data_IF_808383663643
#
_entry.id   IF_808383663643
#
_cell.length_a   1.000
_cell.length_b   1.000
_cell.length_c   1.000
_cell.angle_alpha   90.00
_cell.angle_beta   90.00
_cell.angle_gamma   90.00
#
_symmetry.space_group_name_H-M   'P 1'
#
loop_
_entity.id
_entity.type
_entity.pdbx_description
1 polymer ?
#
# COMPACT_ATOMS: atom_id res chain seq x y z
N UNK A 1 -4.24 7.74 21.55
CA UNK A 1 -2.91 8.30 20.75
C UNK A 1 -1.90 7.59 20.55
N UNK A 2 -0.98 7.54 19.90
CA UNK A 2 0.22 6.98 19.83
C UNK A 2 1.59 8.18 19.61
N UNK A 3 2.59 8.67 20.25
CA UNK A 3 3.31 9.39 20.49
C UNK A 3 4.80 9.20 19.77
N UNK A 4 5.22 9.00 18.56
CA UNK A 4 6.83 9.05 18.16
C UNK A 4 7.83 10.09 18.77
N UNK A 5 8.51 9.23 19.24
CA UNK A 5 9.77 10.05 19.51
C UNK A 5 11.14 9.77 18.43
N UNK A 6 11.62 9.95 17.89
CA UNK A 6 12.78 10.17 17.46
C UNK A 6 13.95 10.23 17.71
N UNK A 7 15.06 9.42 17.29
CA UNK A 7 16.30 9.65 17.90
C UNK A 7 17.19 10.12 17.27
N UNK A 8 18.28 11.30 17.34
CA UNK A 8 19.32 11.72 16.59
C UNK A 8 20.32 11.28 16.92
N UNK A 9 21.27 11.37 16.13
CA UNK A 9 22.66 11.38 16.19
C UNK A 9 23.44 11.35 17.44
N UNK A 10 22.74 12.84 18.20
CA UNK A 10 22.98 13.02 19.50
C UNK A 10 23.21 12.37 20.57
N UNK A 11 21.62 10.93 19.53
CA UNK A 11 20.91 10.19 21.37
C UNK A 11 20.18 11.22 21.81
N UNK A 12 19.85 12.02 21.44
CA UNK A 12 18.77 12.85 21.63
C UNK A 12 17.21 12.08 21.14
N UNK A 13 16.29 11.92 21.97
CA UNK A 13 14.66 11.82 21.51
C UNK A 13 13.91 13.34 21.53
N UNK A 14 13.34 13.24 20.42
CA UNK A 14 12.74 14.32 20.03
C UNK A 14 11.15 13.73 19.14
N UNK A 15 10.41 14.49 20.09
CA UNK A 15 8.76 14.50 19.36
C UNK A 15 8.64 15.80 18.30
N UNK A 16 8.32 15.64 16.99
CA UNK A 16 7.83 16.95 16.09
C UNK A 16 6.85 17.41 16.28
N UNK A 17 7.09 19.12 16.10
CA UNK A 17 5.38 19.83 16.20
C UNK A 17 4.78 18.93 15.42
N UNK A 18 5.06 18.50 13.57
CA UNK A 18 4.47 18.03 13.04
C UNK A 18 4.62 16.63 12.92
N UNK A 19 3.18 15.74 12.98
CA UNK A 19 3.52 14.74 12.96
C UNK A 19 4.18 13.81 13.91
N UNK A 20 4.05 14.39 15.07
CA UNK A 20 4.92 14.00 16.27
C UNK A 20 3.60 13.00 17.34
N UNK A 21 2.76 12.47 16.57
CA UNK A 21 1.67 11.80 17.56
C UNK A 21 0.53 11.55 16.14
N UNK A 22 0.03 10.01 16.41
CA UNK A 22 -1.06 9.72 15.88
C UNK A 22 -2.21 9.51 16.34
N UNK A 23 -3.87 10.08 16.21
CA UNK A 23 -4.42 9.69 16.68
C UNK A 23 -5.56 8.92 15.90
N UNK A 24 -5.98 7.80 16.70
CA UNK A 24 -7.49 6.84 16.51
C UNK A 24 -8.67 7.37 16.18
N UNK A 25 -9.15 7.11 15.16
CA UNK A 25 -10.82 8.20 14.87
C UNK A 25 -12.01 7.58 16.04
N UNK A 26 -11.77 6.83 16.67
CA UNK A 26 -13.14 6.26 17.51
C UNK A 26 -12.44 6.49 18.83
N UNK A 27 -13.78 6.87 19.55
CA UNK A 27 -13.51 7.48 21.10
C UNK A 27 -13.80 5.82 22.03
N UNK A 28 -13.07 5.61 22.58
CA UNK A 28 -13.43 4.81 23.32
C UNK A 28 -12.19 3.21 22.76
N UNK A 29 -12.06 3.52 21.56
CA UNK A 29 -11.40 2.55 20.34
C UNK A 29 -10.57 2.19 21.22
N UNK A 30 -9.48 2.35 22.21
CA UNK A 30 -8.24 2.60 22.87
C UNK A 30 -7.04 2.24 21.31
N UNK A 31 -7.04 3.14 20.89
CA UNK A 31 -6.15 3.22 19.64
C UNK A 31 -4.46 3.56 20.05
N UNK A 32 -3.75 2.72 20.08
CA UNK A 32 -2.44 2.99 20.46
C UNK A 32 -2.20 1.73 22.00
N UNK A 33 -3.70 0.60 22.16
CA UNK A 33 -3.39 -0.01 23.29
C UNK A 33 -1.82 -1.26 22.75
N UNK A 34 -1.74 -1.56 22.04
CA UNK A 34 -0.57 -2.52 21.39
C UNK A 34 -0.04 -1.92 20.02
N UNK A 35 1.45 -2.02 19.99
CA UNK A 35 2.18 -1.30 18.93
C UNK A 35 3.19 -2.73 17.98
N UNK A 36 3.33 -3.27 17.06
CA UNK A 36 4.24 -3.88 16.99
C UNK A 36 5.03 -3.34 15.76
N UNK A 37 6.76 -3.60 15.24
CA UNK A 37 7.37 -3.50 14.53
C UNK A 37 6.98 -4.15 13.24
N UNK A 38 6.88 -3.51 12.02
CA UNK A 38 6.55 -4.50 11.03
C UNK A 38 7.87 -5.11 10.16
N UNK A 39 8.69 -4.21 10.37
CA UNK A 39 9.96 -3.79 9.69
C UNK A 39 9.63 -3.20 8.16
N UNK A 40 10.12 -3.24 7.07
CA UNK A 40 9.88 -2.74 5.73
C UNK A 40 8.85 -3.81 5.04
N UNK A 41 7.64 -3.55 5.20
CA UNK A 41 6.41 -3.99 4.45
C UNK A 41 6.20 -3.69 3.22
N UNK A 42 6.81 -2.86 2.77
CA UNK A 42 6.40 -2.52 1.25
C UNK A 42 7.84 -2.29 0.39
N UNK A 43 9.07 -2.59 0.74
CA UNK A 43 10.39 -2.88 0.27
C UNK A 43 10.81 -1.16 -0.21
N UNK A 44 10.06 -0.12 0.80
CA UNK A 44 10.42 1.03 0.80
C UNK A 44 11.81 2.12 1.02
N UNK A 45 12.41 0.96 2.16
CA UNK A 45 13.59 1.27 2.79
C UNK A 45 13.58 2.06 4.01
N UNK A 46 12.22 1.79 4.95
CA UNK A 46 11.91 2.41 6.15
C UNK A 46 11.07 1.23 6.45
N UNK A 47 11.33 1.24 7.93
CA UNK A 47 10.38 0.50 8.56
C UNK A 47 9.07 0.47 9.22
N UNK A 48 7.87 -0.03 8.55
CA UNK A 48 6.68 0.64 9.33
C UNK A 48 6.20 -0.49 10.63
N UNK A 49 5.83 -0.19 11.13
CA UNK A 49 4.60 -0.16 12.51
C UNK A 49 2.92 -0.35 12.14
N UNK A 50 2.39 -1.39 13.07
CA UNK A 50 1.35 -1.66 13.31
C UNK A 50 0.81 -0.98 14.74
N UNK A 51 -0.25 -0.70 15.09
CA UNK A 51 -1.20 -0.31 15.85
C UNK A 51 -2.51 -0.71 16.44
N UNK A 52 -2.52 -1.33 17.41
CA UNK A 52 -4.13 -1.81 17.81
C UNK A 52 -4.99 -0.83 18.59
N UNK A 53 -6.02 -1.24 18.37
CA UNK A 53 -7.46 -0.18 18.40
C UNK A 53 -8.35 -1.38 18.81
N UNK A 54 -8.40 -2.03 19.64
CA UNK A 54 -9.43 -3.64 20.08
C UNK A 54 -10.45 -3.07 20.21
N UNK A 55 -11.50 -2.11 20.41
CA UNK A 55 -12.29 -1.29 20.59
C UNK A 55 -12.81 -0.05 20.03
N UNK A 56 -12.18 -0.08 19.01
CA UNK A 56 -12.81 0.37 17.89
C UNK A 56 -13.41 -0.31 16.52
N UNK A 57 -13.62 0.33 15.40
CA UNK A 57 -14.70 -0.32 14.31
C UNK A 57 -16.31 -0.63 14.84
N UNK A 58 -17.21 -0.77 13.62
CA UNK A 58 -18.43 -0.63 13.63
C UNK A 58 -19.39 -0.85 15.10
N UNK A 59 -18.49 -2.02 15.39
CA UNK A 59 -19.02 -2.98 16.70
C UNK A 59 -18.24 -3.30 17.95
N UNK A 60 -17.64 -2.04 17.92
CA UNK A 60 -16.01 -1.93 18.62
C UNK A 60 -15.35 -3.45 18.70
N UNK A 61 -15.40 -4.64 17.59
CA UNK A 61 -14.80 -5.62 17.73
C UNK A 61 -12.95 -5.59 17.24
N UNK A 62 -12.88 -4.36 17.32
CA UNK A 62 -11.39 -4.16 17.29
C UNK A 62 -11.12 -3.66 15.73
N UNK A 63 -9.76 -2.52 15.54
CA UNK A 63 -8.97 -2.73 14.26
C UNK A 63 -7.73 -2.48 14.59
N UNK A 64 -6.99 -3.00 13.78
CA UNK A 64 -5.46 -2.67 13.48
C UNK A 64 -4.92 -1.74 12.46
N UNK A 65 -4.44 -0.59 12.74
CA UNK A 65 -4.10 0.57 11.51
C UNK A 65 -2.52 0.05 11.24
N UNK A 66 -2.27 -0.06 9.65
CA UNK A 66 -0.65 0.29 9.31
C UNK A 66 -0.67 1.62 9.36
N UNK A 67 0.77 1.75 9.70
CA UNK A 67 1.48 3.02 9.67
C UNK A 67 2.99 2.85 8.56
N UNK A 68 2.91 3.21 8.07
CA UNK A 68 4.19 3.27 7.17
C UNK A 68 4.80 4.07 7.13
N UNK A 69 6.60 3.71 7.59
CA UNK A 69 7.74 4.23 7.74
C UNK A 69 8.12 5.49 6.20
N UNK A 70 9.03 6.65 6.54
CA UNK A 70 9.66 7.35 5.89
C UNK A 70 10.90 8.11 6.19
N UNK A 71 11.24 8.65 4.92
CA UNK A 71 12.88 9.78 5.48
C UNK A 71 12.78 10.62 6.77
N UNK A 72 11.22 11.10 7.32
CA UNK A 72 10.80 11.81 7.98
C UNK A 72 10.25 11.29 9.30
N UNK A 73 10.51 9.92 9.66
CA UNK A 73 9.68 9.23 10.33
C UNK A 73 8.11 8.53 9.83
N UNK A 74 7.86 8.14 10.85
CA UNK A 74 6.10 7.48 10.75
C UNK A 74 5.27 8.36 10.12
N UNK A 75 4.89 8.15 8.94
CA UNK A 75 3.39 8.81 7.91
C UNK A 75 2.26 9.01 9.10
N UNK A 76 1.57 9.68 9.09
CA UNK A 76 0.61 9.86 9.88
C UNK A 76 -0.56 9.03 9.59
N UNK A 77 -1.22 9.22 8.37
CA UNK A 77 -1.66 8.85 7.39
C UNK A 77 -1.83 7.24 7.95
N UNK A 78 -2.89 5.87 7.68
CA UNK A 78 -3.08 4.68 7.82
C UNK A 78 -3.50 4.35 6.31
N UNK A 79 -2.16 4.04 5.82
CA UNK A 79 -2.08 2.91 4.70
C UNK A 79 -2.97 1.84 4.35
N UNK A 80 -3.18 1.53 5.48
CA UNK A 80 -4.07 0.22 5.91
C UNK A 80 -4.96 0.38 6.90
N UNK A 81 -5.56 -0.48 7.08
CA UNK A 81 -7.29 -0.51 8.21
C UNK A 81 -7.48 -2.36 7.88
N UNK A 82 -7.06 -2.85 9.19
CA UNK A 82 -7.94 -3.86 9.23
C UNK A 82 -8.82 -4.45 10.33
N UNK A 83 -9.54 -4.49 9.61
CA UNK A 83 -11.54 -4.80 10.71
C UNK A 83 -11.11 -6.09 10.88
N UNK A 84 -11.70 -6.34 12.44
CA UNK A 84 -12.39 -7.33 12.54
C UNK A 84 -13.33 -8.04 11.40
N UNK A 85 -14.17 -7.24 11.52
CA UNK A 85 -15.20 -7.81 10.17
C UNK A 85 -14.79 -7.79 8.56
N UNK A 86 -13.57 -7.68 8.79
CA UNK A 86 -13.60 -7.88 7.12
C UNK A 86 -12.83 -9.50 7.25
N UNK A 87 -12.31 -10.78 8.07
CA UNK A 87 -12.22 -11.17 8.50
C UNK A 87 -13.03 -12.17 8.30
N UNK A 88 -12.79 -13.42 7.89
CA UNK A 88 -14.32 -14.51 7.79
C UNK A 88 -14.52 -15.10 9.17
N UNK A 89 -14.31 -14.83 10.66
CA UNK A 89 -14.88 -15.50 11.58
C UNK A 89 -15.87 -14.07 11.92
N UNK A 90 -16.95 -14.62 12.25
CA UNK A 90 -18.27 -13.76 12.53
C UNK A 90 -18.49 -13.77 14.19
N UNK A 91 -17.33 -14.28 15.09
CA UNK A 91 -17.19 -13.92 16.97
C UNK A 91 -15.93 -13.20 17.08
N UNK A 92 -15.07 -12.51 16.32
CA UNK A 92 -14.08 -11.93 16.56
C UNK A 92 -14.03 -10.52 16.95
N UNK A 93 -13.52 -10.70 18.40
CA UNK A 93 -13.61 -9.73 19.14
C UNK A 93 -12.40 -9.09 20.21
N UNK A 94 -12.10 -7.85 20.63
CA UNK A 94 -10.80 -7.59 21.25
C UNK A 94 -9.39 -7.99 19.95
N UNK A 95 -9.77 -7.60 18.60
CA UNK A 95 -8.76 -7.53 17.87
C UNK A 95 -8.00 -6.69 17.86
N UNK A 96 -6.39 -6.98 17.64
CA UNK A 96 -5.68 -6.24 17.74
C UNK A 96 -5.13 -5.74 19.19
N UNK A 97 -5.98 -6.48 20.31
CA UNK A 97 -5.40 -6.63 21.64
C UNK A 97 -4.11 -6.65 22.05
N UNK A 98 -3.67 -7.68 21.34
CA UNK A 98 -1.77 -8.05 20.76
C UNK A 98 -1.20 -8.45 19.47
N UNK A 99 -0.03 -7.61 19.06
CA UNK A 99 0.48 -7.54 17.78
C UNK A 99 2.19 -7.77 18.03
N UNK A 100 2.34 -9.08 16.71
CA UNK A 100 3.58 -9.45 16.87
C UNK A 100 3.22 -9.58 15.54
N UNK A 101 4.80 -8.88 14.91
CA UNK A 101 4.84 -8.66 13.72
C UNK A 101 6.63 -8.73 13.43
N UNK A 102 7.33 -8.40 12.15
CA UNK A 102 8.84 -8.93 11.75
C UNK A 102 9.63 -10.60 11.37
N UNK A 103 8.28 -10.95 11.02
CA UNK A 103 8.50 -12.25 10.55
C UNK A 103 8.12 -13.09 9.38
N UNK A 104 8.64 -13.00 8.55
CA UNK A 104 8.56 -13.76 7.30
C UNK A 104 8.11 -15.35 7.47
N UNK A 105 6.60 -15.74 7.91
CA UNK A 105 6.61 -17.03 8.15
C UNK A 105 6.32 -18.01 7.06
N UNK A 106 5.80 -17.29 5.46
CA UNK A 106 5.48 -18.31 4.25
C UNK A 106 6.89 -18.31 3.32
N UNK A 107 7.84 -17.85 4.12
CA UNK A 107 9.33 -17.26 2.90
C UNK A 107 8.97 -16.35 1.60
N UNK A 108 8.09 -15.67 1.98
CA UNK A 108 7.82 -14.89 0.85
C UNK A 108 8.40 -13.43 0.60
N UNK A 109 9.31 -13.36 1.86
CA UNK A 109 10.68 -11.71 1.94
C UNK A 109 10.05 -10.78 2.57
N UNK A 110 8.49 -11.36 2.80
CA UNK A 110 7.94 -9.79 3.30
C UNK A 110 7.30 -10.58 4.73
N UNK A 111 7.78 -9.82 5.67
CA UNK A 111 7.38 -9.89 7.27
C UNK A 111 5.92 -9.76 7.50
N UNK A 112 5.44 -11.01 7.80
CA UNK A 112 3.85 -11.11 8.40
C UNK A 112 3.38 -10.43 10.19
N UNK A 113 2.17 -10.94 10.09
CA UNK A 113 1.46 -9.94 10.96
C UNK A 113 0.61 -10.78 11.91
N UNK A 114 1.18 -11.25 13.19
CA UNK A 114 0.31 -12.08 14.12
C UNK A 114 -0.44 -11.17 15.19
N UNK A 115 -1.82 -11.45 15.14
CA UNK A 115 -3.31 -10.23 15.79
C UNK A 115 -4.28 -11.24 16.69
N UNK A 116 -3.77 -10.97 18.28
CA UNK A 116 -4.56 -11.56 19.44
C UNK A 116 -5.57 -10.79 19.46
N UNK A 117 -6.76 -12.17 19.63
CA UNK A 117 -7.89 -11.41 19.92
C UNK A 117 -8.59 -12.13 20.93
N UNK A 118 -8.07 -11.88 21.91
CA UNK A 118 -8.03 -12.65 23.73
C UNK A 118 -10.05 -12.91 24.02
N UNK A 119 -10.73 -11.90 23.70
CA UNK A 119 -11.89 -12.78 24.27
C UNK A 119 -12.90 -13.17 23.46
N UNK A 120 -12.15 -13.58 22.26
CA UNK A 120 -12.57 -14.62 21.26
C UNK A 120 -12.05 -15.91 21.80
N UNK A 121 -10.93 -15.81 21.97
CA UNK A 121 -9.84 -16.60 21.98
C UNK A 121 -9.73 -17.37 20.54
N UNK A 122 -8.58 -16.10 19.67
CA UNK A 122 -8.61 -16.54 18.74
C UNK A 122 -7.18 -15.26 18.51
N UNK A 123 -6.13 -16.12 17.28
CA UNK A 123 -5.07 -15.35 16.83
C UNK A 123 -4.99 -15.69 15.17
N UNK A 124 -4.79 -14.18 14.62
CA UNK A 124 -5.08 -14.29 13.29
C UNK A 124 -4.23 -14.03 12.84
N UNK A 125 -3.32 -15.00 12.20
CA UNK A 125 -2.06 -14.17 10.97
C UNK A 125 -2.03 -13.79 9.90
N UNK A 126 -1.82 -12.38 9.51
CA UNK A 126 -1.95 -11.63 8.50
C UNK A 126 -0.79 -11.65 7.50
N UNK A 127 -0.52 -12.50 6.70
CA UNK A 127 0.53 -12.62 5.57
C UNK A 127 0.44 -11.35 4.68
N UNK A 128 1.69 -10.96 4.48
CA UNK A 128 1.99 -9.82 3.55
C UNK A 128 2.19 -10.37 2.20
N UNK A 129 1.73 -9.29 1.22
CA UNK A 129 1.30 -9.54 0.03
C UNK A 129 2.67 -9.11 -0.87
N UNK A 130 3.62 -9.52 -1.75
CA UNK A 130 4.60 -9.25 -2.76
C UNK A 130 3.75 -7.90 -3.41
N UNK A 131 4.64 -6.35 -3.07
CA UNK A 131 4.90 -5.47 -3.47
C UNK A 131 4.80 -4.83 -5.30
N UNK A 132 3.95 -5.09 -6.14
CA UNK A 132 4.78 -4.73 -7.59
C UNK A 132 4.56 -3.32 -7.96
N UNK A 133 5.75 -2.59 -8.28
CA UNK A 133 6.30 -1.52 -9.09
C UNK A 133 5.67 -1.47 -10.25
N UNK A 134 4.39 -0.80 -10.61
CA UNK A 134 4.13 -0.72 -12.36
C UNK A 134 4.25 0.32 -12.94
N UNK A 135 5.31 0.63 -13.99
CA UNK A 135 5.83 1.62 -14.45
C UNK A 135 5.30 2.05 -16.19
N UNK A 136 4.45 2.91 -16.66
CA UNK A 136 3.65 3.20 -17.34
C UNK A 136 4.24 4.21 -18.27
N UNK A 137 4.62 4.39 -19.36
CA UNK A 137 5.04 5.10 -20.51
C UNK A 137 4.62 5.33 -21.84
N UNK A 138 3.99 7.21 -22.40
CA UNK A 138 3.27 6.64 -23.14
C UNK A 138 4.07 7.74 -23.87
N UNK A 139 3.91 7.36 -25.39
CA UNK A 139 4.54 8.16 -26.31
C UNK A 139 3.70 8.14 -27.37
N UNK A 140 3.96 9.05 -27.92
CA UNK A 140 3.06 9.36 -29.63
C UNK A 140 4.47 9.66 -30.36
N UNK A 141 4.03 9.88 -31.62
CA UNK A 141 4.47 9.53 -33.15
C UNK A 141 4.62 10.80 -33.65
N UNK A 142 3.70 12.04 -33.13
CA UNK A 142 3.86 13.25 -33.50
C UNK A 142 3.51 14.32 -32.22
N UNK A 143 4.39 14.94 -31.96
CA UNK A 143 4.10 16.07 -30.72
C UNK A 143 2.83 17.16 -31.57
N UNK A 144 2.82 17.41 -32.41
CA UNK A 144 1.63 18.43 -33.27
C UNK A 144 1.06 17.70 -34.00
N UNK A 145 0.00 18.22 -34.52
CA UNK A 145 -0.91 17.25 -35.44
C UNK A 145 -1.50 18.35 -35.99
N UNK A 146 -1.00 18.26 -37.16
CA UNK A 146 -1.72 18.92 -38.40
C UNK A 146 -2.97 18.19 -38.73
N UNK A 147 -4.09 19.04 -39.05
CA UNK A 147 -5.12 18.73 -39.52
C UNK A 147 -5.32 18.74 -41.10
N UNK A 148 -4.27 18.74 -41.98
CA UNK A 148 -4.36 18.73 -43.26
C UNK A 148 -3.58 17.23 -43.81
N UNK A 149 -2.93 16.97 -42.35
CA UNK A 149 -2.24 15.50 -42.69
C UNK A 149 -2.68 14.55 -42.35
N UNK A 150 -3.48 14.17 -43.81
CA UNK A 150 -4.64 12.69 -43.79
C UNK A 150 -3.83 11.61 -44.23
N UNK A 151 -2.70 10.86 -43.67
CA UNK A 151 -1.93 9.79 -43.88
C UNK A 151 -2.43 8.59 -43.91
N UNK A 152 -3.18 8.45 -43.00
CA UNK A 152 -4.01 7.02 -42.55
C UNK A 152 -5.76 6.84 -43.69
N UNK A 153 -5.23 5.82 -43.69
CA UNK A 153 -6.86 5.19 -44.15
C UNK A 153 -7.59 4.30 -43.12
N UNK A 154 -8.66 4.81 -43.10
CA UNK A 154 -10.32 4.32 -42.22
C UNK A 154 -10.75 3.25 -42.70
N UNK A 155 -11.26 2.37 -41.82
CA UNK A 155 -11.64 1.04 -42.45
C UNK A 155 -12.94 1.24 -43.46
N UNK A 156 -13.52 2.47 -43.58
CA UNK A 156 -14.35 2.70 -45.08
C UNK A 156 -13.90 3.08 -45.78
N UNK A 157 -12.30 3.22 -46.00
CA UNK A 157 -11.70 3.45 -47.19
C UNK A 157 -11.51 5.18 -47.32
N UNK A 158 -12.33 6.19 -46.42
CA UNK A 158 -11.82 7.78 -46.10
C UNK A 158 -10.28 8.43 -45.34
N UNK A 159 -9.45 8.69 -46.17
CA UNK A 159 -8.56 9.79 -45.27
C UNK A 159 -8.93 10.25 -44.70
N UNK A 160 -7.96 9.92 -43.55
CA UNK A 160 -8.33 10.51 -41.77
C UNK A 160 -6.60 10.88 -41.58
N UNK A 161 -7.08 11.68 -40.63
CA UNK A 161 -5.88 11.68 -39.62
C UNK A 161 -5.52 10.97 -38.62
N UNK A 162 -4.71 10.34 -38.74
CA UNK A 162 -4.05 9.83 -37.09
C UNK A 162 -3.01 9.93 -36.56
N UNK A 163 -2.61 9.53 -35.13
CA UNK A 163 -1.53 9.92 -34.36
C UNK A 163 -1.12 8.41 -33.82
N UNK A 164 0.05 7.58 -33.98
CA UNK A 164 0.14 6.40 -33.14
C UNK A 164 0.47 6.76 -31.93
N UNK A 165 -0.25 5.98 -30.68
CA UNK A 165 0.61 6.03 -28.93
C UNK A 165 1.04 4.81 -29.05
N UNK A 166 2.04 4.68 -29.03
CA UNK A 166 3.02 3.68 -27.90
C UNK A 166 2.53 3.37 -26.44
N UNK A 167 1.83 2.70 -26.16
CA UNK A 167 1.74 2.66 -24.18
C UNK A 167 3.05 1.54 -23.95
N UNK A 168 3.96 1.92 -23.09
CA UNK A 168 4.78 0.84 -22.63
C UNK A 168 4.43 0.55 -21.20
N UNK A 169 4.20 -0.25 -20.74
CA UNK A 169 4.29 -1.08 -19.12
C UNK A 169 5.52 -1.86 -19.11
N UNK A 170 5.99 -1.67 -17.65
CA UNK A 170 6.80 -2.08 -17.18
C UNK A 170 6.95 -2.49 -15.58
N UNK A 171 7.55 -3.27 -14.95
CA UNK A 171 6.79 -3.78 -13.43
C UNK A 171 8.42 -4.22 -12.96
N UNK A 172 9.05 -3.58 -11.36
CA UNK A 172 9.75 -3.90 -10.53
C UNK A 172 9.08 -4.41 -9.16
N UNK A 173 9.92 -5.54 -8.28
CA UNK A 173 9.57 -5.66 -7.30
C UNK A 173 10.18 -7.00 -6.75
N UNK A 174 10.08 -7.03 -4.91
CA UNK A 174 11.38 -8.08 -4.19
C UNK A 174 9.85 -9.14 -4.07
N UNK A 175 10.41 -10.45 -4.58
CA UNK A 175 9.17 -11.52 -4.11
C UNK A 175 8.04 -11.43 -5.17
N UNK A 176 7.98 -10.98 -5.88
CA UNK A 176 6.87 -10.79 -7.27
C UNK A 176 7.51 -11.98 -8.32
N UNK A 177 6.20 -12.68 -8.68
CA UNK A 177 6.68 -13.90 -9.57
C UNK A 177 7.34 -13.53 -10.92
N UNK A 178 8.33 -14.07 -10.82
CA UNK A 178 9.11 -14.35 -12.09
C UNK A 178 8.45 -14.69 -13.62
N UNK A 179 6.79 -15.59 -13.03
CA UNK A 179 6.33 -15.69 -14.41
C UNK A 179 5.68 -14.48 -14.61
N UNK A 180 5.31 -13.64 -13.93
CA UNK A 180 5.03 -12.23 -14.74
C UNK A 180 5.92 -11.42 -15.23
N UNK A 181 7.18 -11.90 -15.50
CA UNK A 181 8.11 -11.87 -16.17
C UNK A 181 8.93 -10.55 -16.24
N UNK A 182 10.19 -10.14 -16.86
CA UNK A 182 10.44 -8.62 -16.76
C UNK A 182 9.98 -8.26 -18.09
N UNK A 183 8.08 -7.39 -18.18
CA UNK A 183 7.24 -7.68 -18.95
C UNK A 183 7.25 -6.22 -19.55
N UNK A 184 8.27 -5.81 -20.11
CA UNK A 184 8.21 -4.74 -21.17
C UNK A 184 7.10 -4.83 -21.56
N UNK A 185 6.15 -4.63 -21.89
CA UNK A 185 5.13 -5.13 -22.96
C UNK A 185 4.67 -3.63 -23.39
N UNK A 186 4.92 -3.66 -24.97
CA UNK A 186 4.58 -2.15 -25.60
C UNK A 186 3.43 -2.29 -26.19
N UNK A 187 2.14 -1.59 -26.38
CA UNK A 187 1.52 -1.89 -27.34
C UNK A 187 0.87 -0.45 -27.78
N UNK A 188 0.24 -0.77 -29.40
CA UNK A 188 0.31 0.42 -30.46
C UNK A 188 -1.12 0.47 -30.40
N UNK A 189 -1.55 2.02 -29.97
CA UNK A 189 -2.95 2.58 -30.17
C UNK A 189 -2.99 3.98 -31.15
N UNK A 190 -4.11 3.53 -32.26
CA UNK A 190 -4.14 4.07 -33.78
C UNK A 190 -5.39 5.04 -33.20
N UNK A 191 -4.81 6.32 -33.33
CA UNK A 191 -6.34 7.25 -33.00
C UNK A 191 -6.42 7.76 -34.40
N UNK A 192 -7.71 7.53 -34.74
CA UNK A 192 -8.62 8.20 -36.00
C UNK A 192 -8.78 9.52 -35.42
N UNK A 193 -8.57 10.85 -35.83
CA UNK A 193 -9.47 12.05 -35.81
C UNK A 193 -10.60 12.53 -37.17
N UNK A 194 -11.53 12.22 -36.66
CA UNK A 194 -12.33 12.62 -37.86
C UNK A 194 -12.58 14.42 -37.46
#
# INVERSE_FOLDING_TARGET
RVYVALQNRDHQFRIRSENGYVSGKTSKGRFGLSIASLGDTNKDGFDDIAVGAPYDGPNSNGIVYILLGSKNGIKPEYSQTIKAEDIADPGLRTFGYSLSGGMDVDSNTYNDLLIGAYYSDRIVLMKARPVANVTATLTTTKDNVNLEDRDCTTSDGNRALCVTIKVCLSYSGVGVDNRLGNFYFCSYCYIFLC
#
